data_IF_460383744808
#
_entry.id   IF_460383744808
#
_cell.length_a   1.000
_cell.length_b   1.000
_cell.length_c   1.000
_cell.angle_alpha   90.00
_cell.angle_beta   90.00
_cell.angle_gamma   90.00
#
_symmetry.space_group_name_H-M   'P 1'
#
loop_
_entity.id
_entity.type
_entity.pdbx_description
1 polymer ?
#
# COMPACT_ATOMS: atom_id res chain seq x y z
N UNK A 1 11.51 10.26 -15.94
CA UNK A 1 10.43 11.14 -16.36
C UNK A 1 10.57 12.33 -16.71
N UNK A 2 10.22 13.04 -17.68
CA UNK A 2 9.66 14.32 -17.84
C UNK A 2 8.74 14.96 -17.11
N UNK A 3 9.20 16.18 -16.44
CA UNK A 3 8.60 17.04 -15.54
C UNK A 3 7.16 17.29 -15.94
N UNK A 4 5.97 17.21 -15.39
CA UNK A 4 4.73 17.42 -15.62
C UNK A 4 3.69 17.88 -14.21
N UNK A 5 2.68 18.19 -14.48
CA UNK A 5 1.84 18.64 -13.61
C UNK A 5 1.11 17.50 -12.50
N UNK A 6 1.22 16.25 -12.58
CA UNK A 6 1.58 14.70 -12.04
C UNK A 6 2.65 14.24 -11.74
N UNK A 7 3.97 14.70 -12.61
CA UNK A 7 4.97 14.03 -11.90
C UNK A 7 6.35 15.07 -11.67
N UNK A 8 6.97 15.09 -10.47
CA UNK A 8 7.69 15.73 -10.54
C UNK A 8 9.15 15.01 -9.31
N UNK A 9 10.21 15.66 -10.08
CA UNK A 9 11.28 14.78 -10.26
C UNK A 9 11.97 14.72 -8.68
N UNK A 10 11.29 15.73 -7.39
CA UNK A 10 11.57 15.59 -6.22
C UNK A 10 9.59 15.10 -5.60
N UNK A 11 9.72 14.27 -4.41
CA UNK A 11 8.30 14.18 -4.01
C UNK A 11 8.35 13.56 -2.89
N UNK A 12 7.77 13.64 -1.73
CA UNK A 12 7.84 13.26 -0.19
C UNK A 12 6.73 11.58 -0.29
N UNK A 13 7.61 10.61 0.01
CA UNK A 13 6.84 9.37 0.28
C UNK A 13 7.09 9.16 1.83
N UNK A 14 5.87 8.40 2.35
CA UNK A 14 5.93 7.73 3.79
C UNK A 14 6.12 6.21 3.52
N UNK A 15 7.15 5.40 4.06
CA UNK A 15 6.97 4.01 4.12
C UNK A 15 6.79 3.61 5.79
N UNK A 16 6.56 1.82 5.69
CA UNK A 16 6.46 1.36 6.73
C UNK A 16 6.74 0.14 7.01
N UNK A 17 6.92 -0.32 8.12
CA UNK A 17 7.63 -1.46 8.33
C UNK A 17 7.24 -2.28 9.12
N UNK A 18 6.54 -3.33 9.05
CA UNK A 18 6.14 -3.90 10.77
C UNK A 18 6.93 -5.38 10.50
N UNK A 19 7.99 -5.76 11.63
CA UNK A 19 8.39 -7.40 11.54
C UNK A 19 8.17 -7.71 12.79
N UNK A 20 7.61 -9.39 13.12
CA UNK A 20 7.14 -9.73 14.10
C UNK A 20 7.06 -10.97 13.80
N UNK A 21 6.88 -12.07 15.06
CA UNK A 21 6.33 -13.29 14.66
C UNK A 21 5.12 -13.44 14.52
N UNK A 22 4.73 -14.27 13.45
CA UNK A 22 2.87 -14.93 12.73
C UNK A 22 2.14 -13.63 12.43
N UNK A 23 2.91 -12.35 12.25
CA UNK A 23 2.33 -11.66 11.39
C UNK A 23 1.91 -11.85 9.68
N UNK A 24 0.88 -11.79 9.76
CA UNK A 24 0.19 -12.62 8.62
C UNK A 24 -0.44 -11.31 7.12
N UNK A 25 -0.61 -11.48 6.01
CA UNK A 25 -1.49 -10.49 5.41
C UNK A 25 -2.56 -10.15 5.39
N UNK A 26 -3.62 -10.91 7.34
CA UNK A 26 -4.81 -9.96 7.43
C UNK A 26 -4.36 -8.72 8.51
N UNK A 27 -3.29 -9.07 9.12
CA UNK A 27 -2.71 -8.19 9.52
C UNK A 27 -2.21 -6.79 8.75
N UNK A 28 -1.81 -7.16 7.56
CA UNK A 28 -1.61 -5.60 6.70
C UNK A 28 -3.07 -5.49 6.02
N UNK A 29 -3.72 -5.88 5.55
CA UNK A 29 -4.89 -5.58 5.56
C UNK A 29 -5.80 -5.08 6.43
N UNK A 30 -5.56 -5.18 8.02
CA UNK A 30 -6.22 -4.54 8.82
C UNK A 30 -5.42 -2.86 9.18
N UNK A 31 -4.34 -2.57 8.84
CA UNK A 31 -3.82 -1.92 8.88
C UNK A 31 -4.00 -0.90 7.47
N UNK A 32 -4.19 -1.54 6.44
CA UNK A 32 -4.14 -0.39 5.30
C UNK A 32 -5.44 -0.25 5.64
N UNK A 33 -6.61 -0.82 5.92
CA UNK A 33 -8.05 -0.43 6.37
C UNK A 33 -8.54 0.65 6.56
N UNK A 34 -7.68 0.28 8.06
CA UNK A 34 -7.53 1.25 9.30
C UNK A 34 -6.70 2.71 9.11
N UNK A 35 -6.07 2.46 8.16
CA UNK A 35 -4.93 4.23 7.45
C UNK A 35 -6.10 4.40 6.54
N UNK A 36 -6.66 4.24 5.86
CA UNK A 36 -7.34 4.91 4.44
C UNK A 36 -8.53 5.31 5.69
N UNK A 37 -9.17 4.86 6.50
CA UNK A 37 -10.24 5.31 7.30
C UNK A 37 -9.96 6.77 8.38
N UNK A 38 -8.80 6.66 8.62
CA UNK A 38 -7.79 7.66 9.03
C UNK A 38 -7.59 8.74 8.53
N UNK A 39 -7.03 8.67 7.39
CA UNK A 39 -7.08 9.84 6.44
C UNK A 39 -8.21 10.10 5.34
N UNK A 40 -9.05 9.36 5.18
CA UNK A 40 -10.04 9.74 4.04
C UNK A 40 -11.58 9.26 4.62
N UNK A 41 -11.79 8.90 6.05
CA UNK A 41 -13.01 9.31 6.74
C UNK A 41 -13.84 7.62 6.72
N UNK A 42 -14.56 7.04 7.69
CA UNK A 42 -14.74 6.06 7.52
C UNK A 42 -16.27 5.74 6.74
N UNK A 43 -16.42 6.56 5.69
CA UNK A 43 -17.31 6.25 4.65
C UNK A 43 -16.64 6.22 3.58
N UNK A 44 -14.97 6.30 3.33
CA UNK A 44 -14.98 6.12 2.59
C UNK A 44 -14.39 4.54 1.53
N UNK A 45 -15.17 4.75 0.23
CA UNK A 45 -15.08 3.31 -0.33
C UNK A 45 -13.46 2.92 -0.81
N UNK A 46 -13.07 1.81 -0.65
CA UNK A 46 -11.70 1.63 -0.81
C UNK A 46 -11.79 0.27 -1.38
N UNK A 47 -10.82 -0.27 -2.17
CA UNK A 47 -10.62 -1.67 -2.94
C UNK A 47 -9.02 -2.11 -2.79
N UNK A 48 -9.03 -3.43 -2.13
CA UNK A 48 -7.24 -4.22 -2.24
C UNK A 48 -7.54 -4.98 -3.48
N UNK A 49 -6.48 -4.98 -3.92
CA UNK A 49 -6.14 -5.76 -5.54
C UNK A 49 -4.56 -6.45 -5.57
N UNK A 50 -4.41 -7.40 -6.47
CA UNK A 50 -3.09 -7.97 -7.01
C UNK A 50 -2.24 -6.87 -7.31
N UNK A 51 -0.97 -6.65 -6.63
CA UNK A 51 -0.14 -5.81 -7.64
C UNK A 51 1.05 -6.73 -7.70
N UNK A 52 2.26 -6.11 -8.08
CA UNK A 52 3.58 -6.94 -7.98
C UNK A 52 4.94 -5.78 -7.88
N UNK A 53 5.17 -6.21 -6.83
CA UNK A 53 6.91 -5.05 -6.05
C UNK A 53 7.71 -6.04 -5.71
N UNK A 54 9.53 -5.99 -6.27
CA UNK A 54 10.05 -6.64 -6.44
C UNK A 54 10.66 -7.24 -4.75
N UNK A 55 9.55 -6.69 -3.75
CA UNK A 55 10.75 -6.86 -2.70
C UNK A 55 9.07 -6.97 -1.54
N UNK A 56 8.33 -7.81 -2.08
CA UNK A 56 7.08 -8.07 -1.00
C UNK A 56 6.05 -9.27 -2.08
N UNK A 57 5.93 -10.27 -1.53
CA UNK A 57 5.22 -11.29 -1.92
C UNK A 57 4.57 -12.04 -0.52
N UNK A 58 3.47 -11.84 -0.63
CA UNK A 58 2.05 -11.25 -1.86
C UNK A 58 1.73 -9.57 -2.01
N UNK A 59 1.89 -9.33 -3.05
CA UNK A 59 2.05 -7.85 -3.15
C UNK A 59 0.62 -7.44 -3.02
N UNK A 60 0.09 -6.34 -2.60
CA UNK A 60 -1.33 -5.34 -3.01
C UNK A 60 -1.23 -4.10 -3.22
N UNK A 61 -1.69 -3.62 -3.93
CA UNK A 61 -2.04 -1.95 -3.94
C UNK A 61 -3.64 -1.99 -3.82
N UNK A 62 -3.77 -0.55 -2.73
CA UNK A 62 -4.83 0.23 -2.57
C UNK A 62 -5.70 1.11 -3.13
N UNK A 63 -6.37 1.05 -3.95
CA UNK A 63 -7.50 2.41 -4.51
C UNK A 63 -8.74 2.94 -3.68
N UNK A 64 -8.92 4.05 -3.59
CA UNK A 64 -9.85 4.73 -3.47
C UNK A 64 -10.76 5.22 -4.19
N UNK A 65 -12.00 5.11 -4.16
CA UNK A 65 -13.27 5.78 -4.93
C UNK A 65 -13.01 7.38 -4.51
N UNK A 66 -12.22 7.92 -5.93
CA UNK A 66 -12.18 9.26 -5.90
C UNK A 66 -13.40 10.23 -6.36
N UNK A 67 -14.01 10.85 -6.13
CA UNK A 67 -14.85 11.96 -6.60
C UNK A 67 -16.41 11.87 -5.86
N UNK A 68 -17.87 11.74 -6.55
CA UNK A 68 -19.03 11.83 -6.26
C UNK A 68 -19.31 10.58 -6.20
N UNK A 69 -20.26 10.50 -5.46
CA UNK A 69 -21.00 8.91 -5.17
C UNK A 69 -21.31 7.94 -6.47
N UNK A 70 -21.01 8.81 -7.35
CA UNK A 70 -22.50 8.60 -8.77
C UNK A 70 -20.98 8.86 -9.93
N UNK A 71 -20.29 9.69 -10.00
CA UNK A 71 -19.13 10.04 -10.79
C UNK A 71 -17.89 9.84 -10.48
N UNK A 72 -17.93 9.16 -9.55
CA UNK A 72 -15.99 9.12 -9.54
C UNK A 72 -15.30 8.04 -10.08
N UNK A 73 -14.10 7.76 -9.52
CA UNK A 73 -13.14 6.98 -10.36
C UNK A 73 -12.46 6.09 -9.08
N UNK A 74 -11.70 4.95 -9.57
CA UNK A 74 -10.79 4.48 -8.50
C UNK A 74 -9.49 5.18 -8.80
N UNK A 75 -8.95 5.71 -7.64
CA UNK A 75 -7.94 6.65 -7.81
C UNK A 75 -6.83 5.24 -6.96
N UNK A 76 -5.73 5.26 -7.26
CA UNK A 76 -4.25 3.88 -6.24
C UNK A 76 -3.78 5.39 -5.75
N UNK A 77 -3.62 4.85 -4.22
CA UNK A 77 -3.16 5.85 -3.31
C UNK A 77 -1.66 4.66 -2.41
N UNK A 78 -1.63 3.60 -2.75
CA UNK A 78 -0.24 3.03 -1.99
C UNK A 78 -0.31 1.35 -2.67
N UNK A 79 1.51 1.30 -2.87
CA UNK A 79 1.48 0.00 -2.98
C UNK A 79 1.60 -0.57 -1.51
N UNK A 80 1.39 -1.68 -1.28
CA UNK A 80 1.88 -2.91 0.08
C UNK A 80 2.00 -3.97 -0.55
N UNK A 81 2.82 -4.76 0.54
CA UNK A 81 2.85 -6.51 0.95
C UNK A 81 3.33 -7.24 1.58
N UNK A 82 3.34 -8.42 2.02
CA UNK A 82 4.49 -8.82 2.65
C UNK A 82 5.62 -9.09 2.43
N UNK A 83 6.70 -8.78 2.87
CA UNK A 83 8.09 -8.65 2.91
C UNK A 83 8.65 -10.09 2.21
N UNK A 84 9.37 -9.57 0.90
CA UNK A 84 9.89 -10.87 0.50
C UNK A 84 11.08 -11.83 1.29
N UNK A 85 10.91 -13.24 1.42
CA UNK A 85 12.19 -13.75 2.23
C UNK A 85 13.62 -13.16 1.89
N UNK A 86 13.80 -12.87 1.00
CA UNK A 86 15.05 -12.48 0.04
C UNK A 86 15.45 -11.20 0.44
N UNK A 87 14.44 -10.56 1.21
CA UNK A 87 15.18 -9.15 2.06
C UNK A 87 15.29 -9.73 3.05
N UNK A 88 14.94 -10.55 4.10
CA UNK A 88 14.81 -10.73 5.20
C UNK A 88 16.13 -11.46 5.22
N UNK A 89 16.81 -12.70 4.54
CA UNK A 89 17.76 -13.06 4.23
C UNK A 89 18.83 -12.24 3.62
N UNK A 90 18.66 -11.10 3.25
CA UNK A 90 20.05 -10.42 2.45
C UNK A 90 20.06 -9.37 3.76
N UNK A 91 19.05 -9.58 4.93
CA UNK A 91 18.97 -8.59 6.18
C UNK A 91 19.77 -9.59 7.23
N UNK A 92 20.25 -10.81 7.20
CA UNK A 92 20.41 -11.45 8.45
C UNK A 92 19.41 -11.84 9.13
N UNK A 93 18.33 -11.77 8.89
CA UNK A 93 17.18 -11.86 9.98
C UNK A 93 16.30 -13.31 9.22
N UNK A 94 16.65 -14.17 10.24
CA UNK A 94 15.79 -15.43 10.52
C UNK A 94 14.37 -15.33 10.31
N UNK A 95 14.18 -16.12 9.67
CA UNK A 95 12.18 -15.64 9.39
C UNK A 95 11.39 -17.47 9.25
#
# INVERSE_FOLDING_TARGET
EAVSPKSYFLFHQVEALYVDENVSVADLKDTLITFVKLMYGNDVKYRLRPGFFPFTEPSLEMDIWWGSKENGKWLEILGSGMVDPNVFKAAGVDH
#
